data_IF_549898421302
#
_entry.id   IF_549898421302
#
_cell.length_a   1.000
_cell.length_b   1.000
_cell.length_c   1.000
_cell.angle_alpha   90.00
_cell.angle_beta   90.00
_cell.angle_gamma   90.00
#
_symmetry.space_group_name_H-M   'P 1'
#
loop_
_entity.id
_entity.type
_entity.pdbx_description
1 polymer ?
#
# COMPACT_ATOMS: atom_id res chain seq x y z
N UNK A 1 11.09 -13.43 14.29
CA UNK A 1 9.93 -14.13 13.27
C UNK A 1 8.63 -13.15 13.79
N UNK A 2 8.44 -12.28 12.86
CA UNK A 2 7.39 -11.67 12.89
C UNK A 2 6.27 -12.16 13.24
N UNK A 3 5.07 -12.10 14.03
CA UNK A 3 3.99 -12.30 13.88
C UNK A 3 3.27 -11.62 12.92
N UNK A 4 2.71 -12.16 12.00
CA UNK A 4 1.68 -11.33 11.11
C UNK A 4 0.46 -11.05 12.02
N UNK A 5 -0.29 -9.73 12.30
CA UNK A 5 -1.40 -9.47 12.86
C UNK A 5 -2.61 -10.49 12.44
N UNK A 6 -3.27 -10.85 14.14
CA UNK A 6 -4.15 -11.90 13.52
C UNK A 6 -4.96 -11.50 12.54
N UNK A 7 -5.23 -10.63 11.62
CA UNK A 7 -6.11 -10.16 10.75
C UNK A 7 -5.66 -10.74 9.37
N UNK A 8 -4.26 -10.39 9.48
CA UNK A 8 -2.99 -11.02 8.32
C UNK A 8 -3.49 -12.14 7.71
N UNK A 9 -3.39 -12.71 9.07
CA UNK A 9 -3.23 -14.48 9.01
C UNK A 9 -4.53 -14.88 8.72
N UNK A 10 -5.96 -14.51 9.07
CA UNK A 10 -7.45 -14.94 8.91
C UNK A 10 -7.54 -14.18 7.27
N UNK A 11 -6.88 -13.17 7.06
CA UNK A 11 -6.82 -13.47 5.24
C UNK A 11 -6.23 -13.87 4.41
N UNK A 12 -5.40 -14.13 4.90
CA UNK A 12 -4.00 -15.12 4.49
C UNK A 12 -4.18 -16.48 4.41
N UNK A 13 -5.40 -16.83 5.08
CA UNK A 13 -6.18 -17.70 5.26
C UNK A 13 -7.77 -18.27 4.89
N UNK A 14 -8.10 -17.30 4.31
CA UNK A 14 -9.62 -17.31 3.85
C UNK A 14 -10.67 -17.92 4.50
N UNK A 15 -10.42 -17.53 5.55
CA UNK A 15 -11.99 -17.98 6.84
C UNK A 15 -12.90 -16.66 7.16
N UNK A 16 -13.90 -17.00 7.38
CA UNK A 16 -14.77 -15.66 7.56
C UNK A 16 -14.53 -15.41 8.51
N UNK A 17 -14.87 -14.04 8.98
CA UNK A 17 -14.89 -13.78 10.52
C UNK A 17 -16.20 -13.52 10.97
N UNK A 18 -15.99 -14.27 12.56
CA UNK A 18 -17.92 -14.14 13.39
C UNK A 18 -18.05 -12.68 13.73
N UNK A 19 -18.61 -12.19 14.07
CA UNK A 19 -18.96 -10.82 14.63
C UNK A 19 -19.99 -11.30 15.28
N UNK A 20 -19.45 -10.66 16.30
CA UNK A 20 -20.67 -9.93 18.04
C UNK A 20 -21.40 -9.28 17.66
N UNK A 21 -21.98 -8.15 17.71
CA UNK A 21 -22.56 -7.11 17.31
C UNK A 21 -23.31 -6.68 18.27
N UNK A 22 -23.04 -5.56 19.04
CA UNK A 22 -23.69 -4.44 19.47
C UNK A 22 -23.43 -2.82 19.20
N UNK A 23 -24.27 -2.67 18.62
CA UNK A 23 -24.39 -0.73 18.35
C UNK A 23 -24.04 -0.34 16.71
N UNK A 24 -25.35 0.55 16.72
CA UNK A 24 -25.58 1.55 16.52
C UNK A 24 -25.71 1.88 14.42
N UNK A 25 -26.77 2.22 13.83
CA UNK A 25 -26.88 2.49 12.73
C UNK A 25 -26.67 3.76 12.04
N UNK A 26 -25.88 3.82 11.48
CA UNK A 26 -25.04 4.88 10.67
C UNK A 26 -23.63 5.38 10.55
N UNK A 27 -23.34 4.12 11.03
CA UNK A 27 -21.47 4.47 10.64
C UNK A 27 -20.85 3.07 9.68
N UNK A 28 -20.48 3.31 8.67
CA UNK A 28 -20.27 2.80 7.27
C UNK A 28 -18.82 1.58 7.61
N UNK A 29 -19.53 0.69 8.40
CA UNK A 29 -18.65 -0.36 8.92
C UNK A 29 -17.00 -1.11 8.25
N UNK A 30 -16.51 0.33 7.81
CA UNK A 30 -15.37 -0.25 6.78
C UNK A 30 -14.28 -1.84 7.29
N UNK A 31 -15.02 -2.05 8.86
CA UNK A 31 -14.30 -3.07 9.29
C UNK A 31 -14.90 -4.72 9.01
N UNK A 32 -15.92 -4.17 8.48
CA UNK A 32 -16.66 -5.66 7.59
C UNK A 32 -16.38 -5.69 6.31
N UNK A 33 -15.36 -4.33 5.55
CA UNK A 33 -14.98 -4.95 3.74
C UNK A 33 -13.91 -5.47 3.75
N UNK A 34 -13.98 -6.68 3.19
CA UNK A 34 -12.91 -7.33 3.21
C UNK A 34 -11.77 -6.79 2.14
N UNK A 35 -12.14 -6.15 1.32
CA UNK A 35 -11.02 -5.47 0.29
C UNK A 35 -10.40 -4.35 1.15
N UNK A 36 -11.20 -3.80 2.22
CA UNK A 36 -10.24 -2.34 2.74
C UNK A 36 -9.25 -2.89 3.89
N UNK A 37 -9.93 -4.62 4.27
CA UNK A 37 -8.94 -4.80 5.25
C UNK A 37 -7.69 -6.36 5.00
N UNK A 38 -8.38 -6.54 3.02
CA UNK A 38 -6.98 -7.03 2.27
C UNK A 38 -6.19 -5.72 2.06
N UNK A 39 -6.54 -4.41 1.71
CA UNK A 39 -5.55 -3.49 1.57
C UNK A 39 -4.36 -2.77 2.30
N UNK A 40 -4.70 -2.51 3.91
CA UNK A 40 -4.40 -2.94 4.92
C UNK A 40 -3.37 -3.69 4.92
N UNK A 41 -3.96 -5.00 4.97
CA UNK A 41 -3.01 -6.14 5.46
C UNK A 41 -1.58 -6.14 4.29
N UNK A 42 -1.98 -5.96 3.03
CA UNK A 42 -1.19 -6.45 2.26
C UNK A 42 -0.15 -5.01 2.29
N UNK A 43 -0.73 -4.20 2.45
CA UNK A 43 0.25 -2.47 2.96
C UNK A 43 1.71 -2.83 3.48
N UNK A 44 1.31 -3.52 5.02
CA UNK A 44 1.54 -3.90 6.04
C UNK A 44 2.67 -4.93 5.80
N UNK A 45 2.04 -5.92 5.00
CA UNK A 45 3.29 -6.55 4.57
C UNK A 45 4.40 -6.04 3.93
N UNK A 46 4.23 -5.55 3.00
CA UNK A 46 5.40 -4.71 2.44
C UNK A 46 6.01 -3.74 2.88
N UNK A 47 5.26 -2.93 3.54
CA UNK A 47 6.05 -1.89 4.68
C UNK A 47 7.08 -3.05 6.24
N UNK A 48 6.47 -4.10 6.24
CA UNK A 48 7.31 -4.66 7.46
C UNK A 48 8.47 -5.28 6.38
N UNK A 49 8.79 -5.40 5.64
CA UNK A 49 9.33 -5.99 4.55
C UNK A 49 10.37 -4.89 4.04
N UNK A 50 10.22 -3.39 4.15
CA UNK A 50 11.09 -2.60 4.81
C UNK A 50 11.47 -1.78 5.90
N UNK A 51 11.25 -2.40 6.99
CA UNK A 51 11.64 -2.28 8.06
C UNK A 51 10.64 -1.25 8.78
N UNK A 52 9.56 -0.61 8.23
CA UNK A 52 8.83 0.56 8.59
C UNK A 52 7.46 0.07 9.49
N UNK A 53 7.23 0.71 10.20
CA UNK A 53 5.91 0.61 11.07
C UNK A 53 4.65 0.41 10.22
N UNK A 54 4.09 -0.69 10.39
CA UNK A 54 2.32 -0.85 10.01
C UNK A 54 1.88 0.64 10.41
N UNK A 55 0.78 0.75 9.32
CA UNK A 55 -0.03 1.56 8.98
C UNK A 55 -1.19 1.07 9.92
N UNK A 56 -2.50 1.97 9.94
CA UNK A 56 -3.39 2.07 11.09
C UNK A 56 -4.63 2.45 9.85
N UNK A 57 -5.71 2.00 9.86
CA UNK A 57 -6.81 2.39 9.06
C UNK A 57 -7.62 3.47 10.09
N UNK A 58 -7.86 4.68 8.84
CA UNK A 58 -8.52 5.73 9.65
C UNK A 58 -9.99 5.63 9.04
N UNK A 59 -10.42 5.72 9.68
CA UNK A 59 -12.56 6.40 9.41
C UNK A 59 -12.51 6.95 8.06
N UNK A 60 -12.61 8.76 9.11
CA UNK A 60 -12.33 9.60 8.54
C UNK A 60 -11.08 9.55 6.45
N UNK A 61 -9.90 8.99 6.94
CA UNK A 61 -9.44 8.84 5.60
C UNK A 61 -10.33 7.87 4.47
N UNK A 62 -11.13 7.04 5.32
CA UNK A 62 -11.82 5.97 4.46
C UNK A 62 -12.88 6.92 4.10
N UNK A 63 -13.65 7.78 4.79
CA UNK A 63 -14.72 8.47 3.90
C UNK A 63 -14.10 9.39 2.92
N UNK A 64 -13.03 9.88 3.22
CA UNK A 64 -12.69 11.14 2.15
C UNK A 64 -12.49 10.24 0.94
N UNK A 65 -11.20 9.28 0.85
CA UNK A 65 -11.18 8.14 -0.29
C UNK A 65 -12.32 7.37 -0.85
N UNK A 66 -13.42 7.31 -0.12
CA UNK A 66 -14.48 6.46 -1.09
C UNK A 66 -15.52 7.90 -1.42
N UNK A 67 -15.34 8.79 -0.92
CA UNK A 67 -16.26 10.07 -2.03
C UNK A 67 -15.30 10.73 -2.85
N UNK A 68 -13.88 10.42 -2.94
CA UNK A 68 -12.95 10.63 -4.33
C UNK A 68 -12.83 9.84 -4.98
N UNK A 69 -13.03 8.30 -4.79
CA UNK A 69 -13.73 7.28 -5.75
C UNK A 69 -14.82 7.08 -6.29
N UNK A 70 -15.91 7.89 -5.49
CA UNK A 70 -16.96 8.02 -6.14
C UNK A 70 -17.12 8.98 -7.45
N UNK A 71 -16.59 10.15 -6.77
CA UNK A 71 -16.27 11.11 -8.13
C UNK A 71 -15.77 10.61 -8.72
N UNK A 72 -14.61 10.39 -9.20
CA UNK A 72 -13.74 9.85 -10.20
C UNK A 72 -14.53 8.92 -10.99
N UNK A 73 -15.12 7.68 -10.35
CA UNK A 73 -15.93 6.88 -11.11
C UNK A 73 -16.97 7.32 -11.83
N UNK A 74 -18.16 8.35 -11.00
CA UNK A 74 -19.26 9.25 -11.68
C UNK A 74 -18.38 9.76 -12.91
N UNK A 75 -17.45 10.57 -12.93
CA UNK A 75 -17.04 11.62 -13.94
C UNK A 75 -16.48 11.06 -14.81
N UNK A 76 -16.42 9.85 -14.45
CA UNK A 76 -15.53 8.74 -15.63
C UNK A 76 -13.93 9.41 -15.92
N UNK A 77 -12.97 9.92 -14.61
CA UNK A 77 -11.96 11.02 -14.68
C UNK A 77 -11.07 9.88 -14.18
N UNK A 78 -9.72 10.41 -13.80
CA UNK A 78 -8.37 9.43 -13.20
C UNK A 78 -7.47 10.31 -12.83
N UNK A 79 -7.89 11.02 -12.05
CA UNK A 79 -7.04 12.15 -11.00
C UNK A 79 -6.82 12.53 -9.68
N UNK A 80 -6.04 12.72 -9.53
CA UNK A 80 -5.68 13.12 -7.89
C UNK A 80 -6.16 14.48 -7.61
N UNK A 81 -6.85 14.26 -6.38
CA UNK A 81 -8.12 15.19 -5.49
C UNK A 81 -7.19 16.60 -5.45
N UNK A 82 -7.43 17.72 -6.61
CA UNK A 82 -6.87 18.95 -6.85
C UNK A 82 -6.97 19.41 -5.13
N UNK A 83 -6.04 20.18 -4.87
CA UNK A 83 -5.70 21.28 -3.74
C UNK A 83 -5.52 20.34 -2.08
N UNK A 84 -5.34 18.89 -2.36
CA UNK A 84 -5.46 18.20 -1.59
C UNK A 84 -3.71 18.22 -0.90
N UNK A 85 -3.46 18.96 0.15
CA UNK A 85 -1.83 18.70 0.51
C UNK A 85 -1.43 18.30 1.82
N UNK A 86 -3.01 17.82 2.55
CA UNK A 86 -2.84 17.28 4.08
C UNK A 86 -2.94 15.85 3.95
N UNK A 87 -3.11 14.98 2.66
CA UNK A 87 -3.14 13.87 3.01
C UNK A 87 -2.45 13.05 1.36
N UNK A 88 -1.24 12.28 1.51
CA UNK A 88 -0.91 11.19 0.28
C UNK A 88 -2.10 10.86 0.04
N UNK A 89 -1.49 10.47 -1.27
CA UNK A 89 -2.99 9.98 -2.52
C UNK A 89 -1.97 8.58 -3.52
N UNK A 90 -2.96 7.18 -3.45
CA UNK A 90 -2.33 6.66 -4.38
C UNK A 90 -3.94 6.07 -5.40
N UNK A 91 -4.25 5.84 -6.72
CA UNK A 91 -4.80 5.70 -7.24
C UNK A 91 -4.60 4.71 -8.44
N UNK A 92 -5.79 3.38 -8.69
CA UNK A 92 -5.76 2.60 -9.38
C UNK A 92 -7.14 2.48 -9.77
N UNK A 93 -6.84 2.49 -11.33
CA UNK A 93 -8.05 1.74 -12.30
C UNK A 93 -7.85 0.72 -13.01
N UNK A 94 -8.93 0.20 -13.17
CA UNK A 94 -9.04 -1.30 -13.72
C UNK A 94 -10.45 -0.96 -14.68
N UNK A 95 -10.05 -0.97 -15.96
CA UNK A 95 -11.01 -0.86 -17.37
C UNK A 95 -12.21 -2.24 -17.31
N UNK A 96 -13.54 -2.47 -17.44
CA UNK A 96 -13.92 -3.44 -17.00
C UNK A 96 -13.46 -4.62 -18.40
N UNK A 97 -13.32 -5.92 -17.67
CA UNK A 97 -13.08 -7.13 -17.97
C UNK A 97 -13.95 -8.22 -17.98
N UNK A 98 -14.48 -8.92 -18.76
CA UNK A 98 -15.30 -9.63 -19.05
C UNK A 98 -14.83 -10.88 -18.61
N UNK A 99 -13.82 -11.56 -18.03
CA UNK A 99 -13.42 -12.99 -17.58
C UNK A 99 -12.81 -12.58 -16.13
N UNK A 100 -12.79 -11.39 -15.17
CA UNK A 100 -12.41 -11.17 -13.84
C UNK A 100 -13.38 -9.63 -13.71
N UNK A 101 -13.81 -10.08 -12.57
CA UNK A 101 -14.76 -8.48 -11.69
C UNK A 101 -14.64 -8.29 -10.54
N UNK A 102 -13.79 -8.95 -9.84
CA UNK A 102 -13.62 -8.34 -8.91
C UNK A 102 -12.15 -7.61 -8.76
N UNK A 103 -11.87 -6.80 -7.89
CA UNK A 103 -10.82 -6.07 -7.78
C UNK A 103 -10.75 -6.42 -6.22
N UNK A 104 -9.53 -7.07 -5.74
CA UNK A 104 -8.98 -7.27 -4.56
C UNK A 104 -8.41 -6.45 -4.10
N UNK A 105 -8.11 -6.35 -2.76
CA UNK A 105 -7.07 -5.64 -1.90
C UNK A 105 -5.73 -6.06 -2.52
N UNK A 106 -5.72 -6.93 -2.53
CA UNK A 106 -3.65 -7.98 -2.59
C UNK A 106 -3.60 -7.39 -4.24
N UNK A 107 -4.12 -6.97 -5.23
CA UNK A 107 -4.03 -6.77 -6.85
C UNK A 107 -3.43 -4.99 -6.30
N UNK A 108 -4.64 -4.67 -5.75
CA UNK A 108 -4.28 -3.20 -5.83
C UNK A 108 -3.03 -2.65 -5.29
N UNK A 109 -2.80 -3.40 -4.14
CA UNK A 109 -1.33 -3.10 -2.72
C UNK A 109 -0.55 -3.27 -3.64
N UNK A 110 -0.39 -4.77 -4.51
CA UNK A 110 0.99 -4.93 -5.64
C UNK A 110 1.26 -4.56 -6.61
N UNK A 111 0.31 -3.74 -7.17
CA UNK A 111 0.41 -3.30 -7.82
C UNK A 111 0.64 -1.73 -7.75
N UNK A 112 1.00 -0.80 -6.52
CA UNK A 112 1.49 0.05 -6.09
C UNK A 112 2.64 -0.54 -5.84
N UNK A 113 2.85 -1.40 -5.18
CA UNK A 113 4.38 -2.20 -4.23
C UNK A 113 5.36 -2.28 -5.67
N UNK A 114 4.80 -2.54 -7.01
CA UNK A 114 5.57 -2.65 -7.94
C UNK A 114 6.74 -2.41 -8.44
N UNK A 115 6.70 -0.89 -8.37
CA UNK A 115 8.19 -0.11 -8.60
C UNK A 115 9.11 -0.48 -7.77
N UNK A 116 8.89 -1.34 -6.92
CA UNK A 116 10.46 -1.37 -5.36
C UNK A 116 11.68 -2.02 -6.43
N UNK A 117 11.45 -2.87 -7.28
CA UNK A 117 12.53 -3.76 -8.13
C UNK A 117 13.32 -2.39 -8.85
N UNK A 118 12.67 -1.22 -9.69
CA UNK A 118 13.84 -0.53 -9.63
C UNK A 118 13.73 0.90 -9.22
N UNK A 119 13.60 0.99 -8.03
CA UNK A 119 13.25 2.37 -7.31
C UNK A 119 14.82 2.26 -6.82
N UNK A 120 15.04 3.13 -7.20
CA UNK A 120 17.42 3.88 -6.75
C UNK A 120 16.86 4.28 -5.19
N UNK A 121 17.21 3.39 -4.03
CA UNK A 121 17.46 3.65 -3.19
C UNK A 121 18.54 4.75 -2.37
N UNK A 122 18.40 5.49 -1.13
CA UNK A 122 19.44 6.36 -1.38
C UNK A 122 19.32 7.63 -1.95
N UNK A 123 18.48 7.64 -2.72
CA UNK A 123 18.80 9.39 -3.96
C UNK A 123 17.31 9.52 -3.73
N UNK A 124 17.45 10.72 -3.84
CA UNK A 124 16.26 11.41 -4.05
C UNK A 124 15.62 11.06 -5.66
N UNK A 125 14.48 10.82 -5.55
CA UNK A 125 14.15 10.28 -6.85
C UNK A 125 14.10 11.86 -7.73
N UNK A 126 14.74 11.41 -9.12
CA UNK A 126 14.37 12.92 -9.80
C UNK A 126 13.30 12.86 -10.51
N UNK A 127 12.26 13.95 -10.37
CA UNK A 127 11.33 14.33 -10.72
C UNK A 127 10.59 14.33 -11.91
N UNK A 128 11.40 14.39 -12.32
CA UNK A 128 11.65 14.02 -14.47
C UNK A 128 11.61 12.59 -15.09
N UNK A 129 11.63 11.84 -13.96
CA UNK A 129 12.06 9.99 -13.63
C UNK A 129 11.28 9.20 -12.91
N UNK A 130 10.76 10.05 -12.35
CA UNK A 130 9.35 9.36 -11.32
C UNK A 130 8.18 8.83 -12.10
N UNK A 131 8.10 7.77 -12.56
CA UNK A 131 6.81 6.40 -13.13
C UNK A 131 5.69 6.64 -11.81
N UNK A 132 5.07 7.14 -12.24
CA UNK A 132 3.26 7.28 -11.00
C UNK A 132 3.72 6.17 -10.59
N UNK A 133 4.00 4.79 -10.92
CA UNK A 133 4.26 3.27 -10.10
C UNK A 133 5.32 4.05 -8.88
N UNK A 134 6.18 4.34 -9.33
CA UNK A 134 7.54 5.23 -8.09
C UNK A 134 6.74 5.78 -7.66
N UNK A 135 6.14 6.56 -7.76
CA UNK A 135 5.37 7.98 -6.80
C UNK A 135 4.15 6.76 -5.33
N UNK A 136 3.50 5.75 -6.14
CA UNK A 136 2.90 5.04 -5.61
C UNK A 136 3.35 4.10 -4.56
N UNK A 137 4.45 3.27 -5.23
CA UNK A 137 5.31 2.77 -4.03
C UNK A 137 5.88 3.56 -3.14
N UNK A 138 6.43 4.57 -3.36
CA UNK A 138 7.53 5.41 -2.33
C UNK A 138 6.24 6.13 -1.19
N UNK A 139 5.26 6.36 -1.50
CA UNK A 139 3.90 6.78 -0.75
C UNK A 139 3.91 5.36 0.18
N UNK A 140 3.58 3.93 -0.48
CA UNK A 140 2.47 3.31 0.36
C UNK A 140 3.89 2.66 1.30
N UNK A 141 5.38 2.40 1.15
CA UNK A 141 6.09 2.11 2.40
C UNK A 141 7.06 3.31 2.76
N UNK A 142 6.11 4.57 2.75
CA UNK A 142 6.61 6.04 3.52
C UNK A 142 7.09 5.79 5.25
N UNK A 143 7.97 5.83 5.60
CA UNK A 143 8.68 5.62 6.96
C UNK A 143 7.30 6.18 7.95
N UNK A 144 7.11 7.98 7.82
CA UNK A 144 6.38 8.58 8.73
C UNK A 144 4.64 8.69 8.31
N UNK A 145 5.04 8.03 7.45
CA UNK A 145 3.47 7.61 7.17
C UNK A 145 2.35 6.45 8.39
N UNK A 146 1.30 7.01 9.11
CA UNK A 146 0.79 6.19 10.36
C UNK A 146 -0.29 5.70 9.83
N UNK A 147 -1.36 6.10 8.87
CA UNK A 147 -2.69 6.11 8.87
C UNK A 147 -2.82 5.65 7.44
N UNK A 148 -3.74 5.13 6.87
CA UNK A 148 -4.27 4.57 5.63
C UNK A 148 -6.06 4.96 5.33
N UNK A 149 -6.38 5.15 4.70
CA UNK A 149 -7.95 4.87 4.42
C UNK A 149 -8.23 5.03 2.86
N UNK A 150 -8.91 4.27 2.98
CA UNK A 150 -9.43 3.11 0.89
C UNK A 150 -10.61 2.97 0.93
N UNK A 151 -11.05 3.93 -0.43
CA UNK A 151 -12.35 3.74 -1.38
C UNK A 151 -12.05 3.38 -2.31
N UNK A 152 -13.20 2.14 -2.67
CA UNK A 152 -13.41 1.66 -3.86
C UNK A 152 -14.83 1.98 -4.52
N UNK A 153 -14.70 2.39 -6.28
CA UNK A 153 -16.14 2.76 -6.47
C UNK A 153 -16.20 2.19 -8.23
N UNK A 154 -17.20 2.12 -8.71
CA UNK A 154 -17.49 0.78 -10.04
C UNK A 154 -18.39 2.03 -10.61
N UNK A 155 -17.54 2.46 -11.76
CA UNK A 155 -18.28 3.67 -12.51
C UNK A 155 -19.50 2.60 -13.50
N UNK A 156 -20.16 3.35 -14.22
CA UNK A 156 -21.55 2.61 -14.92
C UNK A 156 -21.68 2.12 -15.81
N UNK A 157 -19.99 2.46 -16.87
CA UNK A 157 -19.65 1.79 -17.92
C UNK A 157 -18.03 0.67 -17.14
N UNK A 158 -18.48 -0.01 -15.71
CA UNK A 158 -17.87 -1.00 -15.13
C UNK A 158 -16.35 -1.16 -14.87
N UNK A 159 -15.80 0.25 -15.47
CA UNK A 159 -14.40 0.66 -15.25
C UNK A 159 -14.63 0.59 -13.11
N UNK A 160 -13.71 -0.04 -12.70
CA UNK A 160 -13.24 0.27 -11.01
C UNK A 160 -12.34 0.97 -10.89
N UNK A 161 -12.42 1.82 -10.09
CA UNK A 161 -11.57 2.62 -9.42
C UNK A 161 -11.34 3.29 -7.61
N UNK A 162 -9.89 2.65 -7.35
CA UNK A 162 -9.38 3.02 -6.00
C UNK A 162 -8.82 3.92 -5.88
N UNK A 163 -9.09 4.59 -4.68
CA UNK A 163 -8.13 5.67 -3.67
C UNK A 163 -8.13 5.03 -2.77
N UNK A 164 -6.25 5.28 -2.10
CA UNK A 164 -5.70 5.36 -0.79
C UNK A 164 -5.06 6.58 -0.68
N UNK A 165 -5.73 7.15 0.80
CA UNK A 165 -5.14 8.04 1.24
C UNK A 165 -4.24 7.95 2.38
N UNK A 166 -3.15 8.92 2.78
CA UNK A 166 -2.39 8.56 4.31
C UNK A 166 -2.16 9.22 4.54
N UNK A 167 -1.73 9.37 5.77
CA UNK A 167 -1.56 10.69 6.88
C UNK A 167 -0.54 10.08 7.77
N UNK A 168 0.98 11.01 8.01
CA UNK A 168 0.88 12.57 7.40
C UNK A 168 1.50 11.84 6.04
N UNK A 169 1.36 12.61 5.14
CA UNK A 169 1.49 12.51 3.61
C UNK A 169 3.05 11.76 3.15
N UNK A 170 3.32 10.98 2.38
CA UNK A 170 4.61 10.98 1.53
C UNK A 170 4.79 11.55 0.55
N UNK A 171 6.18 11.00 -0.21
CA UNK A 171 6.61 11.62 -1.15
C UNK A 171 6.96 13.07 -1.30
N UNK A 172 7.23 13.65 0.16
CA UNK A 172 7.73 15.01 0.67
C UNK A 172 8.89 15.10 0.03
N UNK A 173 9.22 16.00 -0.93
CA UNK A 173 11.13 16.44 -1.43
C UNK A 173 11.56 16.73 -0.05
N UNK A 174 13.05 16.12 -0.12
CA UNK A 174 13.95 16.03 0.83
C UNK A 174 14.41 15.45 1.94
N UNK A 175 12.85 13.86 1.72
CA UNK A 175 12.60 13.33 3.20
C UNK A 175 12.47 11.68 2.03
N UNK A 176 12.83 11.63 1.17
CA UNK A 176 12.76 10.36 0.51
C UNK A 176 13.95 8.83 1.38
N UNK A 177 15.32 9.62 1.49
CA UNK A 177 16.26 9.14 1.76
C UNK A 177 15.94 8.51 3.21
N UNK A 178 15.60 8.92 3.97
CA UNK A 178 14.77 8.61 5.50
C UNK A 178 13.51 7.87 5.13
N UNK A 179 12.55 7.91 4.51
CA UNK A 179 11.29 7.35 4.57
C UNK A 179 10.99 6.06 3.30
N UNK A 180 12.25 6.22 2.94
CA UNK A 180 12.47 4.93 1.86
C UNK A 180 13.53 4.01 1.91
N UNK A 181 13.23 3.21 2.79
CA UNK A 181 14.45 2.01 3.28
C UNK A 181 14.29 0.94 2.23
N UNK A 182 15.69 0.53 2.18
CA UNK A 182 15.98 -0.90 1.29
C UNK A 182 15.05 -1.85 1.96
N UNK A 183 14.39 -2.74 1.40
CA UNK A 183 13.63 -4.15 1.57
C UNK A 183 14.96 -4.85 2.62
N UNK A 184 14.34 -5.89 3.49
CA UNK A 184 15.44 -6.46 3.91
C UNK A 184 16.11 -7.58 3.02
N UNK A 185 17.14 -8.43 3.27
CA UNK A 185 17.28 -9.17 2.03
C UNK A 185 16.50 -10.59 1.84
N UNK A 186 16.34 -11.23 1.04
CA UNK A 186 15.75 -12.30 1.43
C UNK A 186 16.60 -13.40 1.51
N UNK A 187 15.71 -14.44 2.49
CA UNK A 187 16.26 -15.15 3.37
C UNK A 187 17.60 -16.07 2.60
N UNK A 188 17.34 -16.13 1.37
CA UNK A 188 18.87 -16.81 0.74
C UNK A 188 19.59 -16.04 0.35
N UNK A 189 19.80 -14.29 0.95
CA UNK A 189 21.10 -13.74 0.10
C UNK A 189 21.59 -13.59 1.55
N UNK A 190 21.29 -13.90 2.52
CA UNK A 190 22.30 -13.99 3.84
C UNK A 190 23.11 -15.29 3.99
N UNK A 191 22.91 -16.05 3.10
CA UNK A 191 23.83 -17.06 3.11
C UNK A 191 25.01 -17.09 2.12
N UNK A 192 24.65 -16.27 0.94
CA UNK A 192 25.24 -15.79 0.14
C UNK A 192 26.78 -15.26 0.75
N UNK A 193 26.19 -14.12 1.13
CA UNK A 193 26.56 -12.75 1.61
C UNK A 193 27.54 -13.35 3.19
N UNK A 194 27.57 -14.30 3.91
CA UNK A 194 27.94 -15.13 4.90
C UNK A 194 29.20 -15.96 4.42
N UNK A 195 28.94 -16.50 3.17
CA UNK A 195 30.15 -17.27 2.63
C UNK A 195 31.24 -16.46 1.63
N UNK A 196 30.91 -15.32 1.51
CA UNK A 196 31.99 -13.89 0.62
C UNK A 196 32.48 -13.93 2.11
N UNK A 197 32.55 -13.10 2.98
CA UNK A 197 33.44 -12.71 4.20
C UNK A 197 34.17 -13.96 4.89
N UNK A 198 34.14 -14.81 4.84
CA UNK A 198 34.72 -16.59 4.83
C UNK A 198 35.71 -16.34 4.27
N UNK A 199 35.71 -16.64 3.01
CA UNK A 199 36.79 -16.70 1.93
C UNK A 199 37.74 -15.53 1.68
N UNK A 200 37.40 -14.27 2.27
CA UNK A 200 38.78 -13.41 2.37
C UNK A 200 39.55 -13.24 3.63
N UNK A 201 39.12 -14.31 4.25
CA UNK A 201 39.99 -14.71 5.67
C UNK A 201 41.53 -15.33 5.75
N UNK A 202 41.80 -16.13 4.27
CA UNK A 202 42.28 -17.18 4.39
C UNK A 202 43.69 -16.72 3.48
N UNK A 203 44.27 -15.38 3.47
CA UNK A 203 45.90 -14.69 2.44
C UNK A 203 46.27 -13.82 3.25
N UNK A 204 47.00 -14.19 4.50
CA UNK A 204 48.10 -13.07 5.06
C UNK A 204 48.67 -14.33 6.14
N UNK A 205 49.69 -14.98 5.04
CA UNK A 205 50.74 -15.57 6.12
C UNK A 205 51.80 -15.77 5.01
#
# INVERSE_FOLDING_TARGET
>A
AARAPRVCLQVMLGQPMALVSEGNEADTDWHESEFISECLCWHNVYRQRHGVRDLLMSAELCDMAQNWANHLAHANAFMYKPGETQVGQNLYCRLPNTAVTEVTGQEVSAYWYSAFKQYNYGKEPDVLHANVNAGHFTQLVWACSREIGVGKARSRQGKTVVVAMYRPPGNVSGLFQENVLLPAPACGDLELAASLSDSSSSYSA
#
